data_IF_782477572255
#
_entry.id   IF_782477572255
#
_cell.length_a   1.000
_cell.length_b   1.000
_cell.length_c   1.000
_cell.angle_alpha   90.00
_cell.angle_beta   90.00
_cell.angle_gamma   90.00
#
_symmetry.space_group_name_H-M   'P 1'
#
loop_
_entity.id
_entity.type
_entity.pdbx_description
1 polymer ?
#
# COMPACT_ATOMS: atom_id res chain seq x y z
N UNK A 1 32.82 -54.55 18.74
CA UNK A 1 31.75 -53.89 17.94
C UNK A 1 32.41 -52.72 17.50
N UNK A 2 31.96 -51.94 16.21
CA UNK A 2 32.85 -51.13 15.80
C UNK A 2 32.28 -49.95 16.02
N UNK A 3 32.56 -48.89 15.60
CA UNK A 3 32.14 -47.43 15.53
C UNK A 3 32.00 -46.92 14.18
N UNK A 4 30.88 -46.83 13.55
CA UNK A 4 30.87 -45.44 12.62
C UNK A 4 31.46 -45.59 11.12
N UNK A 5 31.14 -45.39 9.87
CA UNK A 5 31.13 -46.17 8.74
C UNK A 5 30.92 -44.54 7.89
N UNK A 6 30.46 -43.41 8.90
CA UNK A 6 31.08 -41.91 8.23
C UNK A 6 31.95 -40.86 9.02
N UNK A 7 33.31 -40.77 8.77
CA UNK A 7 34.41 -39.54 9.46
C UNK A 7 33.66 -38.88 8.30
N UNK A 8 33.22 -37.74 8.73
CA UNK A 8 33.03 -36.26 8.10
C UNK A 8 34.22 -35.54 7.88
N UNK A 9 34.92 -35.08 6.78
CA UNK A 9 35.82 -34.18 6.10
C UNK A 9 36.67 -32.83 7.15
N UNK A 10 35.97 -32.87 8.17
CA UNK A 10 36.09 -31.52 9.10
C UNK A 10 37.08 -32.53 10.44
N UNK A 11 37.06 -33.73 10.65
CA UNK A 11 37.72 -34.65 11.85
C UNK A 11 39.31 -34.21 11.71
N UNK A 12 40.01 -33.78 10.83
CA UNK A 12 41.66 -33.91 10.99
C UNK A 12 42.32 -32.54 10.91
N UNK A 13 42.94 -32.61 11.86
CA UNK A 13 43.93 -31.69 12.77
C UNK A 13 44.73 -30.76 11.72
N UNK A 14 44.41 -31.06 10.75
CA UNK A 14 45.55 -30.18 9.69
C UNK A 14 44.92 -29.06 9.12
N UNK A 15 45.61 -27.71 8.89
CA UNK A 15 45.45 -26.39 8.99
C UNK A 15 44.85 -26.22 7.81
N UNK A 16 43.43 -25.70 7.83
CA UNK A 16 42.57 -26.07 6.61
C UNK A 16 42.48 -24.70 5.91
N UNK A 17 42.97 -24.73 4.44
CA UNK A 17 42.93 -23.62 3.42
C UNK A 17 41.85 -23.23 2.59
N UNK A 18 41.29 -22.10 2.30
CA UNK A 18 39.81 -22.12 1.60
C UNK A 18 40.74 -21.80 0.30
N UNK A 19 40.29 -22.22 -0.81
CA UNK A 19 40.83 -22.21 -2.20
C UNK A 19 39.63 -20.73 -2.35
N UNK A 20 40.33 -19.56 -3.16
CA UNK A 20 39.57 -18.12 -2.93
C UNK A 20 39.53 -18.38 -4.41
N UNK A 21 40.23 -18.32 -5.30
CA UNK A 21 40.48 -18.53 -6.89
C UNK A 21 41.02 -19.86 -7.32
N UNK A 22 40.49 -20.06 -8.22
CA UNK A 22 41.22 -21.14 -9.73
C UNK A 22 41.24 -20.39 -10.93
N UNK A 23 41.97 -20.46 -11.03
CA UNK A 23 42.67 -20.15 -12.65
C UNK A 23 43.56 -21.06 -13.38
N UNK A 24 42.51 -21.84 -14.29
CA UNK A 24 42.90 -22.47 -15.50
C UNK A 24 43.40 -22.05 -16.32
N UNK A 25 44.71 -22.00 -17.17
CA UNK A 25 45.12 -21.77 -18.44
C UNK A 25 45.09 -23.44 -19.25
N UNK A 26 44.14 -23.07 -20.25
CA UNK A 26 44.40 -24.24 -21.19
C UNK A 26 45.51 -24.49 -22.25
N UNK A 27 46.27 -25.24 -22.31
CA UNK A 27 47.14 -25.24 -22.89
C UNK A 27 46.82 -26.74 -23.56
N UNK A 28 46.66 -26.71 -25.01
CA UNK A 28 46.90 -27.45 -26.31
C UNK A 28 47.56 -28.78 -26.14
N UNK A 29 48.40 -29.60 -25.99
CA UNK A 29 49.67 -30.34 -26.28
C UNK A 29 49.36 -31.49 -27.13
N UNK A 30 50.16 -31.59 -28.09
CA UNK A 30 49.99 -32.55 -29.26
C UNK A 30 50.45 -33.78 -28.78
N UNK A 31 49.56 -34.72 -29.34
CA UNK A 31 49.73 -35.76 -28.94
C UNK A 31 50.07 -37.16 -30.17
N UNK A 32 51.22 -37.70 -30.46
CA UNK A 32 51.91 -38.88 -30.81
C UNK A 32 51.32 -40.02 -30.68
N UNK A 33 50.73 -40.84 -31.24
CA UNK A 33 50.13 -42.23 -31.04
C UNK A 33 51.69 -42.97 -31.03
N UNK A 34 51.94 -43.71 -29.99
CA UNK A 34 53.15 -45.11 -29.97
C UNK A 34 52.58 -46.14 -30.88
N UNK A 35 52.98 -47.06 -31.24
CA UNK A 35 53.01 -48.12 -32.36
C UNK A 35 51.71 -49.40 -32.05
N UNK A 36 51.37 -49.50 -30.62
CA UNK A 36 51.30 -49.95 -29.99
C UNK A 36 49.62 -49.31 -29.19
N UNK A 37 49.35 -48.33 -30.10
CA UNK A 37 48.03 -47.53 -29.67
C UNK A 37 47.91 -46.68 -28.48
N UNK A 38 48.24 -46.68 -27.35
CA UNK A 38 48.45 -46.08 -26.11
C UNK A 38 48.78 -44.60 -26.63
N UNK A 39 47.76 -44.10 -26.39
CA UNK A 39 48.49 -42.02 -26.33
C UNK A 39 49.18 -41.87 -24.76
N UNK A 40 50.56 -41.34 -24.87
CA UNK A 40 51.08 -40.96 -23.72
C UNK A 40 51.08 -39.32 -23.50
N UNK A 41 50.38 -39.12 -21.97
CA UNK A 41 50.55 -37.90 -22.03
C UNK A 41 51.66 -37.76 -20.67
N UNK A 42 52.12 -37.58 -21.33
CA UNK A 42 53.80 -37.14 -20.47
C UNK A 42 53.53 -35.33 -20.47
N UNK A 43 52.33 -34.77 -19.19
CA UNK A 43 52.63 -33.27 -18.31
C UNK A 43 53.85 -33.28 -17.99
N UNK A 44 54.60 -32.26 -18.30
CA UNK A 44 56.21 -31.29 -17.59
C UNK A 44 55.51 -31.10 -16.27
N UNK A 45 56.63 -31.26 -14.92
CA UNK A 45 56.39 -30.77 -14.00
C UNK A 45 56.07 -28.95 -13.78
N UNK A 46 55.32 -28.04 -13.61
CA UNK A 46 54.94 -26.70 -13.44
C UNK A 46 55.84 -26.34 -12.34
N UNK A 47 56.71 -25.51 -12.34
CA UNK A 47 57.47 -25.30 -11.26
C UNK A 47 57.61 -23.79 -10.91
N UNK A 48 57.39 -23.03 -12.63
CA UNK A 48 57.29 -21.92 -12.55
C UNK A 48 56.11 -20.84 -13.31
N UNK A 49 55.73 -19.96 -13.35
CA UNK A 49 54.85 -19.15 -13.79
C UNK A 49 55.64 -18.38 -15.01
N UNK A 50 55.47 -18.67 -15.91
CA UNK A 50 56.38 -17.72 -17.19
C UNK A 50 55.28 -16.95 -17.35
N UNK A 51 55.22 -15.31 -17.14
CA UNK A 51 54.75 -13.95 -18.23
C UNK A 51 55.01 -14.45 -19.53
N UNK A 52 54.39 -14.83 -20.03
CA UNK A 52 54.36 -14.84 -22.19
C UNK A 52 53.68 -13.48 -21.93
N UNK A 53 54.65 -12.21 -22.81
CA UNK A 53 54.27 -11.33 -23.40
C UNK A 53 53.61 -11.56 -24.58
N UNK A 54 52.67 -10.53 -24.87
CA UNK A 54 51.70 -10.34 -26.04
C UNK A 54 52.53 -10.95 -27.69
N UNK A 55 51.70 -12.00 -27.99
CA UNK A 55 52.03 -11.94 -29.56
C UNK A 55 50.80 -12.43 -30.73
N UNK A 56 50.08 -11.33 -31.21
CA UNK A 56 48.74 -11.52 -31.54
C UNK A 56 48.83 -12.88 -32.78
N UNK A 57 48.82 -14.07 -32.27
CA UNK A 57 48.23 -14.79 -33.93
C UNK A 57 47.05 -15.43 -33.66
N UNK A 58 46.01 -15.26 -34.78
CA UNK A 58 44.97 -14.98 -34.96
C UNK A 58 44.48 -16.60 -35.14
N UNK A 59 43.49 -17.43 -33.94
CA UNK A 59 43.25 -18.67 -34.56
C UNK A 59 42.00 -18.30 -35.63
N UNK A 60 41.62 -19.08 -35.90
CA UNK A 60 40.70 -19.46 -36.96
C UNK A 60 39.01 -19.52 -36.21
N UNK A 61 39.61 -20.14 -34.77
CA UNK A 61 37.98 -20.24 -34.24
C UNK A 61 37.89 -19.16 -33.22
N UNK A 62 36.54 -18.64 -33.04
CA UNK A 62 36.19 -17.60 -31.82
C UNK A 62 36.42 -18.47 -30.51
N UNK A 63 37.26 -17.79 -29.53
CA UNK A 63 37.51 -18.20 -28.00
C UNK A 63 35.93 -18.38 -27.29
N UNK A 64 36.00 -19.57 -26.86
CA UNK A 64 34.81 -19.51 -25.48
C UNK A 64 35.49 -19.09 -24.42
N UNK A 65 34.21 -17.55 -24.19
CA UNK A 65 34.27 -17.21 -22.81
C UNK A 65 34.50 -17.96 -21.74
N UNK A 66 35.62 -17.18 -20.86
CA UNK A 66 36.24 -18.51 -20.21
C UNK A 66 35.15 -18.71 -18.48
N UNK A 67 34.94 -20.06 -18.59
CA UNK A 67 34.13 -20.24 -18.07
C UNK A 67 34.84 -20.35 -16.39
N UNK A 68 34.13 -19.60 -15.74
CA UNK A 68 34.67 -19.61 -14.03
C UNK A 68 33.19 -19.88 -13.52
N UNK A 69 33.33 -20.72 -12.27
CA UNK A 69 32.64 -21.49 -11.35
C UNK A 69 33.05 -20.55 -9.98
N UNK A 70 31.61 -19.98 -9.36
CA UNK A 70 32.10 -19.53 -8.27
C UNK A 70 30.73 -19.98 -7.31
N UNK A 71 31.27 -20.73 -6.44
CA UNK A 71 31.02 -21.96 -5.31
C UNK A 71 30.13 -20.80 -4.31
N UNK A 72 29.23 -19.89 -4.39
CA UNK A 72 28.21 -19.15 -3.31
C UNK A 72 27.68 -20.60 -2.81
N UNK A 73 28.08 -20.43 -0.73
CA UNK A 73 27.07 -21.10 -0.04
C UNK A 73 25.85 -20.93 -0.47
N UNK A 74 25.03 -21.84 -0.22
CA UNK A 74 23.30 -21.92 -0.76
C UNK A 74 22.78 -21.04 0.37
N UNK A 75 22.43 -19.52 -0.24
CA UNK A 75 20.66 -19.59 -0.10
C UNK A 75 20.33 -19.22 -1.60
N UNK A 76 19.27 -20.54 -1.57
CA UNK A 76 18.57 -20.73 -2.37
C UNK A 76 18.42 -20.38 -3.83
N UNK A 77 18.72 -20.89 -5.05
CA UNK A 77 18.75 -20.42 -6.20
C UNK A 77 17.19 -20.16 -6.47
N UNK A 78 17.37 -18.91 -6.21
CA UNK A 78 16.48 -18.36 -8.05
C UNK A 78 16.60 -18.52 -9.49
N UNK A 79 15.74 -19.58 -9.62
CA UNK A 79 15.65 -19.32 -11.01
C UNK A 79 15.44 -17.87 -11.88
N UNK A 80 16.66 -17.47 -12.22
CA UNK A 80 16.64 -16.92 -13.22
C UNK A 80 16.38 -17.60 -15.03
N UNK A 81 15.28 -17.31 -15.08
CA UNK A 81 14.79 -17.76 -16.63
C UNK A 81 15.12 -15.85 -17.20
N UNK A 82 15.37 -15.88 -18.34
CA UNK A 82 15.86 -14.46 -18.63
C UNK A 82 14.79 -13.56 -19.08
N UNK A 83 14.70 -12.28 -18.65
CA UNK A 83 13.78 -11.22 -19.07
C UNK A 83 14.37 -10.14 -18.09
N UNK A 84 14.43 -8.90 -19.09
CA UNK A 84 15.05 -7.83 -18.19
C UNK A 84 14.37 -7.36 -16.86
N UNK A 85 15.04 -7.67 -15.44
CA UNK A 85 14.47 -7.07 -14.82
C UNK A 85 13.63 -5.78 -14.00
N UNK A 86 12.68 -4.67 -15.39
CA UNK A 86 11.73 -4.52 -14.65
C UNK A 86 11.18 -5.17 -13.50
N UNK A 87 10.56 -4.64 -12.22
CA UNK A 87 9.67 -5.48 -11.38
C UNK A 87 8.34 -6.06 -11.94
N UNK A 88 7.97 -7.31 -12.68
CA UNK A 88 6.75 -7.62 -12.65
C UNK A 88 6.41 -8.11 -11.95
N UNK A 89 5.13 -7.27 -11.51
CA UNK A 89 4.11 -7.66 -10.81
C UNK A 89 3.49 -8.55 -11.61
N UNK A 90 3.45 -9.63 -10.80
CA UNK A 90 2.53 -10.89 -11.05
C UNK A 90 0.72 -10.20 -11.87
N UNK A 91 1.00 -10.45 -12.54
CA UNK A 91 -0.71 -10.26 -13.38
C UNK A 91 -1.62 -10.57 -11.68
N UNK A 92 -1.40 -11.42 -11.99
CA UNK A 92 -2.55 -12.83 -10.85
C UNK A 92 -2.83 -11.36 -9.43
N UNK A 93 -1.84 -10.48 -9.18
CA UNK A 93 -2.45 -10.03 -7.85
C UNK A 93 -3.45 -8.93 -8.00
N UNK A 94 -3.13 -8.40 -9.01
CA UNK A 94 -3.59 -7.19 -9.77
C UNK A 94 -5.33 -7.79 -10.06
N UNK A 95 -5.27 -8.88 -10.67
CA UNK A 95 -6.64 -9.82 -11.11
C UNK A 95 -7.44 -10.36 -9.88
N UNK A 96 -6.37 -10.87 -8.95
CA UNK A 96 -6.96 -11.10 -7.63
C UNK A 96 -8.26 -10.33 -6.97
N UNK A 97 -7.56 -8.73 -7.16
CA UNK A 97 -7.99 -7.61 -6.16
C UNK A 97 -9.03 -7.24 -6.67
N UNK A 98 -9.37 -7.24 -8.24
CA UNK A 98 -10.32 -6.78 -9.40
C UNK A 98 -10.75 -7.92 -9.53
N UNK A 99 -11.06 -9.17 -9.48
CA UNK A 99 -12.11 -10.38 -9.44
C UNK A 99 -12.52 -10.36 -8.04
N UNK A 100 -11.84 -10.61 -7.20
CA UNK A 100 -12.03 -10.92 -5.66
C UNK A 100 -12.98 -9.92 -5.07
N UNK A 101 -13.18 -8.83 -5.32
CA UNK A 101 -13.59 -7.82 -4.56
C UNK A 101 -14.20 -6.35 -5.31
N UNK A 102 -13.21 -6.15 -6.33
CA UNK A 102 -14.52 -4.97 -7.72
C UNK A 102 -15.56 -5.50 -8.15
N UNK A 103 -15.19 -6.79 -8.85
CA UNK A 103 -15.93 -7.14 -9.86
C UNK A 103 -17.21 -7.78 -9.19
N UNK A 104 -17.29 -8.48 -7.79
CA UNK A 104 -18.58 -8.89 -7.44
C UNK A 104 -19.43 -7.63 -6.70
N UNK A 105 -18.58 -6.56 -6.03
CA UNK A 105 -19.21 -5.41 -5.36
C UNK A 105 -20.12 -5.11 -6.46
N UNK A 106 -19.72 -4.64 -7.36
CA UNK A 106 -20.13 -4.06 -8.69
C UNK A 106 -21.52 -4.62 -9.17
N UNK A 107 -21.19 -6.02 -9.66
CA UNK A 107 -21.97 -6.76 -10.32
C UNK A 107 -23.46 -6.66 -9.13
N UNK A 108 -22.93 -6.52 -7.51
CA UNK A 108 -23.95 -6.75 -6.59
C UNK A 108 -25.26 -5.52 -6.63
N UNK A 109 -24.22 -4.30 -7.09
CA UNK A 109 -25.02 -3.19 -7.13
C UNK A 109 -25.32 -2.80 -8.45
N UNK A 110 -25.06 -3.03 -9.54
CA UNK A 110 -25.79 -3.74 -10.55
C UNK A 110 -26.66 -4.30 -10.86
N UNK A 111 -26.83 -5.57 -10.08
CA UNK A 111 -27.64 -6.55 -10.19
C UNK A 111 -28.97 -5.96 -9.33
N UNK A 112 -28.52 -5.55 -8.00
CA UNK A 112 -29.51 -4.71 -7.41
C UNK A 112 -30.67 -3.33 -8.03
N UNK A 113 -29.24 -2.44 -8.45
CA UNK A 113 -30.47 -1.32 -9.33
C UNK A 113 -31.26 -1.99 -10.49
N UNK A 114 -30.27 -2.91 -11.36
CA UNK A 114 -31.10 -3.47 -12.61
C UNK A 114 -32.53 -4.41 -12.15
N UNK A 115 -32.40 -4.80 -11.00
CA UNK A 115 -33.63 -5.51 -10.40
C UNK A 115 -34.80 -4.83 -9.92
N UNK A 116 -34.25 -3.37 -9.71
CA UNK A 116 -34.98 -2.19 -8.92
C UNK A 116 -35.69 -1.39 -10.05
N UNK A 117 -34.91 -1.16 -11.50
CA UNK A 117 -35.25 -0.60 -12.22
C UNK A 117 -36.56 -1.45 -13.28
N UNK A 118 -35.65 -2.94 -13.36
CA UNK A 118 -37.25 -3.70 -13.95
C UNK A 118 -38.36 -3.89 -13.13
N UNK A 119 -38.15 -4.07 -11.75
CA UNK A 119 -39.29 -4.00 -10.99
C UNK A 119 -40.10 -2.60 -11.38
N UNK A 120 -39.31 -1.32 -11.56
CA UNK A 120 -39.99 -0.05 -11.83
C UNK A 120 -40.95 -0.44 -12.94
N UNK A 121 -40.14 -1.06 -14.43
CA UNK A 121 -40.63 -0.83 -15.74
C UNK A 121 -42.36 -1.99 -15.32
N UNK A 122 -41.74 -2.74 -15.00
CA UNK A 122 -43.15 -3.96 -14.28
C UNK A 122 -44.40 -3.18 -13.22
N UNK A 123 -44.13 -2.44 -12.65
CA UNK A 123 -44.67 -1.45 -11.86
C UNK A 123 -45.67 -0.20 -12.51
N UNK A 124 -44.68 0.67 -13.38
CA UNK A 124 -45.55 1.55 -13.80
C UNK A 124 -46.91 1.09 -14.77
N UNK A 125 -47.21 -0.85 -15.13
CA UNK A 125 -48.47 -1.28 -15.90
C UNK A 125 -49.51 -1.62 -14.56
N UNK A 126 -49.09 -0.78 -13.19
CA UNK A 126 -50.35 -0.94 -12.00
C UNK A 126 -50.01 0.34 -11.46
N UNK A 127 -51.38 1.43 -11.64
CA UNK A 127 -50.94 2.57 -11.42
C UNK A 127 -50.81 3.09 -10.20
N UNK A 128 -50.88 1.89 -8.72
CA UNK A 128 -51.59 2.45 -7.82
C UNK A 128 -50.37 2.44 -6.55
N UNK A 129 -49.39 1.94 -6.75
CA UNK A 129 -48.21 1.16 -6.00
C UNK A 129 -46.79 1.68 -6.32
N UNK A 130 -46.91 2.58 -6.71
CA UNK A 130 -45.81 3.09 -7.72
C UNK A 130 -44.92 4.05 -6.60
N UNK A 131 -45.20 4.75 -6.33
CA UNK A 131 -44.59 5.31 -5.21
C UNK A 131 -43.58 4.95 -3.69
N UNK A 132 -43.92 4.59 -3.15
CA UNK A 132 -43.28 3.33 -1.73
C UNK A 132 -42.03 2.88 -2.49
N UNK A 133 -41.48 2.45 -3.12
CA UNK A 133 -40.17 1.50 -3.33
C UNK A 133 -38.87 1.86 -3.96
N UNK A 134 -37.94 1.11 -3.18
CA UNK A 134 -36.08 1.70 -3.76
C UNK A 134 -35.35 3.11 -4.23
N UNK A 135 -35.09 2.85 -5.09
CA UNK A 135 -34.04 4.33 -5.24
C UNK A 135 -35.17 5.62 -5.26
N UNK A 136 -36.02 5.38 -5.94
CA UNK A 136 -36.93 6.89 -5.90
C UNK A 136 -37.75 7.22 -4.67
N UNK A 137 -37.55 6.49 -3.74
CA UNK A 137 -38.03 6.84 -2.32
C UNK A 137 -36.77 7.43 -1.13
N UNK A 138 -35.82 7.64 -1.94
CA UNK A 138 -34.31 7.63 -1.16
C UNK A 138 -34.13 8.86 -1.88
N UNK A 139 -34.47 9.99 -2.91
CA UNK A 139 -34.57 10.79 -3.40
C UNK A 139 -34.71 12.50 -2.64
N UNK A 140 -35.51 12.07 -1.85
CA UNK A 140 -36.64 12.99 -0.82
C UNK A 140 -35.54 12.85 0.12
N UNK A 141 -34.79 11.84 0.42
CA UNK A 141 -34.21 11.58 1.96
C UNK A 141 -32.66 11.65 2.28
N UNK A 142 -32.28 11.53 1.13
CA UNK A 142 -30.79 11.25 1.23
C UNK A 142 -29.85 12.71 1.53
N UNK A 143 -30.17 13.74 1.12
CA UNK A 143 -29.57 15.10 1.68
C UNK A 143 -30.39 15.47 2.56
N UNK A 144 -31.02 14.96 3.47
CA UNK A 144 -31.37 15.47 4.58
C UNK A 144 -29.96 15.72 5.52
N UNK A 145 -30.14 16.68 6.67
CA UNK A 145 -28.84 16.69 7.64
C UNK A 145 -29.08 15.48 8.60
N UNK A 146 -28.04 14.86 8.79
CA UNK A 146 -27.95 13.97 9.53
C UNK A 146 -27.85 13.90 11.31
N UNK A 147 -28.21 13.23 11.78
CA UNK A 147 -28.29 13.61 13.55
C UNK A 147 -26.69 14.10 13.96
N UNK A 148 -25.86 13.84 13.66
CA UNK A 148 -24.61 14.15 14.11
C UNK A 148 -24.00 14.17 12.76
N UNK A 149 -24.44 15.35 12.35
CA UNK A 149 -23.92 16.19 11.00
C UNK A 149 -21.98 16.94 11.42
N UNK A 150 -22.31 17.36 12.63
CA UNK A 150 -20.89 17.64 13.21
C UNK A 150 -19.66 16.37 12.90
N UNK A 151 -20.05 15.46 13.44
CA UNK A 151 -18.89 14.19 13.49
C UNK A 151 -18.95 13.65 11.84
N UNK A 152 -20.29 13.48 11.42
CA UNK A 152 -19.89 13.23 9.47
C UNK A 152 -18.88 14.35 8.77
N UNK A 153 -18.97 15.53 9.41
CA UNK A 153 -18.32 17.19 8.68
C UNK A 153 -16.57 16.65 8.83
N UNK A 154 -16.45 16.85 10.41
CA UNK A 154 -15.64 16.42 10.94
C UNK A 154 -14.53 15.46 10.15
N UNK A 155 -15.12 14.36 9.81
CA UNK A 155 -14.56 12.71 9.78
C UNK A 155 -14.44 13.01 8.16
N UNK A 156 -15.04 13.75 7.24
CA UNK A 156 -15.04 13.62 5.80
C UNK A 156 -13.51 14.56 5.70
N UNK A 157 -13.61 15.64 6.72
CA UNK A 157 -12.63 16.72 6.43
C UNK A 157 -11.17 15.97 6.95
N UNK A 158 -11.00 15.17 7.57
CA UNK A 158 -10.22 14.38 8.25
C UNK A 158 -9.32 13.00 6.83
N UNK A 159 -10.39 12.34 6.58
CA UNK A 159 -10.64 11.65 5.47
C UNK A 159 -9.92 12.31 4.16
N UNK A 160 -10.31 13.39 3.84
CA UNK A 160 -9.88 14.16 2.30
C UNK A 160 -8.15 14.46 3.00
N UNK A 161 -8.06 15.01 3.97
CA UNK A 161 -6.79 15.22 4.27
C UNK A 161 -5.72 13.83 4.22
N UNK A 162 -5.93 12.94 4.69
CA UNK A 162 -5.21 11.53 4.84
C UNK A 162 -5.32 11.16 3.12
N UNK A 163 -6.44 10.96 1.68
CA UNK A 163 -6.15 10.78 0.93
C UNK A 163 -5.34 11.98 0.21
N UNK A 164 -5.30 13.08 0.45
CA UNK A 164 -4.66 14.02 -0.19
C UNK A 164 -3.06 13.89 0.15
N UNK A 165 -3.02 13.41 1.58
CA UNK A 165 -1.33 13.65 1.66
C UNK A 165 -1.19 12.22 1.46
N UNK A 166 -2.08 10.82 1.23
CA UNK A 166 -1.22 9.65 0.54
C UNK A 166 -1.01 9.57 -0.83
N UNK A 167 -1.81 10.40 -1.87
CA UNK A 167 -1.89 10.46 -2.88
C UNK A 167 -1.05 11.59 -3.33
N UNK A 168 -0.48 12.32 -2.52
CA UNK A 168 0.61 13.59 -3.30
C UNK A 168 2.05 12.32 -2.62
N UNK A 169 1.77 11.63 -1.45
CA UNK A 169 2.88 10.86 -1.42
C UNK A 169 3.40 10.06 -2.54
N UNK A 170 2.43 9.46 -2.56
CA UNK A 170 2.70 8.17 -3.94
C UNK A 170 2.98 8.69 -5.27
N UNK A 171 2.28 9.66 -5.56
CA UNK A 171 3.41 10.43 -7.11
C UNK A 171 4.43 10.85 -6.75
N UNK A 172 5.07 11.55 -5.88
CA UNK A 172 6.58 11.80 -5.06
C UNK A 172 7.13 11.07 -5.07
N UNK A 173 6.99 9.85 -4.66
CA UNK A 173 7.32 8.47 -4.39
C UNK A 173 7.64 7.76 -5.39
N UNK A 174 6.65 8.02 -6.81
CA UNK A 174 6.51 7.12 -7.94
C UNK A 174 7.74 8.01 -9.22
N UNK A 175 7.41 9.61 -8.95
CA UNK A 175 8.59 10.13 -9.37
C UNK A 175 10.41 10.22 -9.05
N UNK A 176 10.23 9.13 -8.22
CA UNK A 176 11.48 9.20 -7.48
C UNK A 176 12.40 10.26 -6.94
N UNK A 177 11.21 11.17 -6.26
CA UNK A 177 11.85 12.51 -5.44
C UNK A 177 12.69 11.96 -4.30
N UNK A 178 12.18 10.74 -3.47
CA UNK A 178 12.61 10.37 -2.40
C UNK A 178 13.86 9.39 -2.69
N UNK A 179 15.19 9.99 -2.12
CA UNK A 179 16.18 9.18 -2.37
C UNK A 179 16.84 8.05 -1.10
N UNK A 180 16.91 6.90 -1.36
CA UNK A 180 17.10 5.80 -0.54
C UNK A 180 18.46 6.47 0.59
N UNK A 181 18.87 7.41 -0.06
CA UNK A 181 20.06 8.23 0.91
C UNK A 181 20.18 8.73 2.02
N UNK A 182 18.40 9.04 1.82
CA UNK A 182 18.14 10.03 3.25
C UNK A 182 17.31 8.94 4.35
N UNK A 183 17.36 8.92 5.04
CA UNK A 183 16.93 7.98 6.15
C UNK A 183 15.78 8.53 6.64
N UNK A 184 14.29 8.39 6.51
CA UNK A 184 13.32 9.12 7.29
C UNK A 184 12.82 10.49 6.34
N UNK A 185 13.22 10.50 5.07
CA UNK A 185 12.62 12.04 4.51
C UNK A 185 11.33 11.37 3.87
N UNK A 186 10.61 10.03 3.65
CA UNK A 186 9.29 10.09 3.70
C UNK A 186 8.95 10.21 4.63
N UNK A 187 8.85 9.69 5.80
CA UNK A 187 7.94 10.24 7.29
C UNK A 187 8.08 11.41 7.22
N UNK A 188 9.28 12.36 6.98
CA UNK A 188 9.47 13.71 7.17
C UNK A 188 8.87 14.27 6.22
N UNK A 189 8.50 14.27 5.36
CA UNK A 189 7.49 14.87 4.25
C UNK A 189 5.99 14.14 4.41
N UNK A 190 6.08 13.09 4.69
CA UNK A 190 4.52 13.15 4.98
C UNK A 190 3.63 14.33 6.04
N UNK A 191 4.57 13.90 7.28
CA UNK A 191 4.44 14.62 8.66
C UNK A 191 4.19 16.32 7.55
N UNK A 192 5.07 16.76 6.78
CA UNK A 192 4.50 18.36 5.98
C UNK A 192 3.43 18.40 5.33
N UNK A 193 3.29 16.92 4.45
CA UNK A 193 1.89 17.12 3.43
C UNK A 193 0.74 16.40 4.89
N UNK A 194 0.84 16.22 5.16
CA UNK A 194 -0.30 15.90 6.42
C UNK A 194 -0.79 17.39 7.09
N UNK A 195 0.45 18.63 7.55
CA UNK A 195 0.24 19.40 7.91
C UNK A 195 -0.61 20.67 7.00
N UNK A 196 0.06 20.50 5.71
CA UNK A 196 -0.12 21.29 4.69
C UNK A 196 -1.81 20.88 4.46
N UNK A 197 -2.04 19.95 4.23
CA UNK A 197 -3.13 19.24 3.74
C UNK A 197 -4.64 19.55 4.68
N UNK A 198 -4.18 19.99 5.80
CA UNK A 198 -5.23 20.38 6.58
C UNK A 198 -5.74 21.73 6.30
N UNK A 199 -5.37 22.47 5.51
CA UNK A 199 -6.10 23.17 4.61
C UNK A 199 -7.06 23.00 3.77
N UNK A 200 -6.98 21.32 3.69
CA UNK A 200 -7.97 20.67 2.82
C UNK A 200 -8.98 20.11 3.41
N UNK A 201 -8.76 20.06 4.78
CA UNK A 201 -9.26 19.31 5.61
C UNK A 201 -10.66 20.62 6.28
N UNK A 202 -9.54 21.71 6.88
CA UNK A 202 -11.17 22.78 6.86
C UNK A 202 -11.75 23.41 6.09
N UNK A 203 -11.73 22.74 4.59
CA UNK A 203 -12.47 23.35 3.78
C UNK A 203 -13.44 22.40 3.47
N UNK A 204 -12.91 21.45 2.98
CA UNK A 204 -14.05 19.93 3.05
C UNK A 204 -14.86 20.56 4.17
N UNK A 205 -15.01 19.78 5.42
CA UNK A 205 -15.25 19.93 6.58
C UNK A 205 -16.70 21.04 6.41
N UNK A 206 -15.98 21.90 6.62
CA UNK A 206 -16.69 23.36 6.33
C UNK A 206 -17.39 23.87 5.27
N UNK A 207 -17.32 22.66 3.75
CA UNK A 207 -18.22 23.23 3.06
C UNK A 207 -19.94 21.86 3.44
N UNK A 208 -19.52 20.53 3.85
CA UNK A 208 -20.17 20.28 4.02
C UNK A 208 -20.85 20.35 5.21
N UNK A 209 -20.27 20.75 6.56
CA UNK A 209 -21.45 21.83 7.35
C UNK A 209 -22.50 22.54 6.91
N UNK A 210 -21.88 23.50 6.07
CA UNK A 210 -22.62 24.30 5.49
C UNK A 210 -23.83 23.79 4.48
N UNK A 211 -23.59 22.63 3.70
CA UNK A 211 -24.63 21.50 2.96
C UNK A 211 -25.53 21.15 3.99
N UNK A 212 -25.27 21.02 5.09
CA UNK A 212 -26.04 20.88 6.30
C UNK A 212 -26.58 21.71 7.02
N UNK A 213 -26.94 22.77 6.52
CA UNK A 213 -27.48 24.06 7.19
C UNK A 213 -26.98 24.95 8.65
N UNK A 214 -25.86 24.46 8.75
CA UNK A 214 -25.81 24.23 10.34
C UNK A 214 -24.70 25.49 10.62
N UNK A 215 -24.78 26.33 11.72
CA UNK A 215 -24.25 27.68 11.60
C UNK A 215 -22.61 27.80 12.83
N UNK A 216 -23.04 26.95 13.38
CA UNK A 216 -21.54 26.13 14.47
C UNK A 216 -20.33 25.80 13.61
N UNK A 217 -19.93 26.28 12.62
CA UNK A 217 -18.92 26.13 11.49
C UNK A 217 -17.60 26.16 12.44
N UNK A 218 -17.52 27.16 13.52
CA UNK A 218 -16.09 27.05 15.01
C UNK A 218 -16.09 25.68 15.32
N UNK A 219 -17.11 25.29 15.67
CA UNK A 219 -17.03 24.09 16.73
C UNK A 219 -16.81 22.72 15.88
N UNK A 220 -17.00 22.48 14.99
CA UNK A 220 -16.82 21.82 13.68
C UNK A 220 -15.40 21.57 13.38
N UNK A 221 -15.12 22.78 12.67
CA UNK A 221 -13.05 23.16 12.57
C UNK A 221 -12.82 22.36 13.45
N UNK A 222 -12.94 23.08 15.54
CA UNK A 222 -12.26 22.52 16.15
C UNK A 222 -11.85 20.77 16.80
N UNK A 223 -13.47 20.25 16.02
CA UNK A 223 -13.19 18.55 16.25
C UNK A 223 -12.35 18.37 14.88
N UNK A 224 -12.30 18.57 13.62
CA UNK A 224 -11.72 18.43 12.74
C UNK A 224 -10.10 18.27 13.08
N UNK A 225 -10.40 19.48 13.72
CA UNK A 225 -8.51 19.52 14.30
C UNK A 225 -7.74 18.93 14.96
N UNK A 226 -8.63 18.94 16.06
CA UNK A 226 -8.40 17.80 17.26
C UNK A 226 -8.64 16.53 17.58
N UNK A 227 -9.51 15.92 16.87
CA UNK A 227 -10.77 14.94 17.04
C UNK A 227 -9.67 13.50 16.53
N UNK A 228 -8.99 13.42 15.47
CA UNK A 228 -7.91 12.56 14.56
C UNK A 228 -6.98 12.82 14.78
N UNK A 229 -6.10 13.59 14.89
CA UNK A 229 -4.90 14.15 15.36
C UNK A 229 -4.91 14.01 16.71
N UNK A 230 -5.25 14.25 17.54
CA UNK A 230 -5.49 13.59 19.00
C UNK A 230 -5.50 12.23 19.33
N UNK A 231 -6.54 11.65 18.89
CA UNK A 231 -6.26 9.99 19.06
C UNK A 231 -4.90 9.41 18.79
N UNK A 232 -4.34 9.66 17.25
CA UNK A 232 -3.45 9.41 16.62
C UNK A 232 -2.10 9.72 17.41
N UNK A 233 -2.18 10.96 18.31
CA UNK A 233 -0.85 11.51 19.35
C UNK A 233 -1.07 10.49 20.45
N UNK A 234 -2.32 10.28 20.74
CA UNK A 234 -2.55 9.31 22.39
C UNK A 234 -2.27 8.07 21.76
N UNK A 235 -2.37 7.51 20.96
CA UNK A 235 -1.99 6.31 20.96
C UNK A 235 -0.22 6.19 20.75
N UNK A 236 0.06 6.81 19.71
CA UNK A 236 1.67 7.02 19.66
C UNK A 236 2.61 7.22 20.83
N UNK A 237 1.74 8.45 21.75
CA UNK A 237 2.08 8.67 22.91
C UNK A 237 2.08 7.98 23.80
N UNK A 238 1.19 6.84 24.17
CA UNK A 238 1.34 5.21 24.80
C UNK A 238 2.55 4.26 24.51
N UNK A 239 2.35 4.60 23.17
CA UNK A 239 3.60 3.65 22.43
C UNK A 239 4.95 3.79 22.96
N UNK A 240 5.11 5.26 22.69
CA UNK A 240 6.11 6.26 23.31
C UNK A 240 6.50 6.02 24.55
N UNK A 241 5.43 5.71 25.45
CA UNK A 241 6.39 5.74 27.02
C UNK A 241 6.43 4.08 27.01
N UNK A 242 5.80 3.64 26.83
CA UNK A 242 6.51 1.69 26.25
C UNK A 242 7.98 2.04 26.10
N UNK A 243 8.25 2.52 25.28
CA UNK A 243 9.37 2.58 25.27
C UNK A 243 10.74 3.52 25.49
N UNK A 244 9.93 4.65 26.27
CA UNK A 244 10.76 5.16 27.30
C UNK A 244 11.05 4.30 28.39
N UNK A 245 10.17 3.53 28.81
CA UNK A 245 10.11 2.46 29.59
C UNK A 245 11.59 1.45 29.92
N UNK A 246 11.62 1.14 28.23
CA UNK A 246 12.07 -0.01 27.71
C UNK A 246 13.44 0.73 27.30
N UNK A 247 14.01 1.79 27.66
CA UNK A 247 15.24 2.34 27.40
C UNK A 247 15.83 2.57 26.00
N UNK A 248 14.92 2.70 24.85
CA UNK A 248 14.72 2.31 23.70
C UNK A 248 15.62 3.31 23.00
N UNK A 249 16.26 2.96 21.94
CA UNK A 249 17.11 4.10 21.14
C UNK A 249 16.07 4.46 20.11
N UNK A 250 15.14 4.00 20.08
CA UNK A 250 13.93 4.07 19.01
C UNK A 250 12.54 5.06 19.53
N UNK A 251 13.02 5.55 21.04
CA UNK A 251 12.33 6.59 21.93
C UNK A 251 12.16 7.91 21.21
N UNK A 252 11.21 8.55 20.84
CA UNK A 252 11.10 9.82 20.19
C UNK A 252 11.49 10.23 21.94
N UNK A 253 12.40 11.20 21.72
CA UNK A 253 13.09 12.36 22.73
C UNK A 253 11.69 13.48 23.00
N UNK A 254 11.83 14.11 24.29
CA UNK A 254 11.17 14.85 24.75
C UNK A 254 10.88 16.48 23.86
N UNK A 255 11.74 16.61 23.32
CA UNK A 255 12.20 18.05 22.18
C UNK A 255 11.23 17.49 21.01
N UNK A 256 11.65 15.90 20.59
CA UNK A 256 10.36 15.81 19.47
C UNK A 256 9.45 15.74 19.59
N UNK A 257 8.79 15.29 20.73
CA UNK A 257 7.29 15.38 21.11
C UNK A 257 7.04 17.23 20.77
N UNK A 258 7.74 17.76 21.54
CA UNK A 258 7.65 19.67 22.08
C UNK A 258 7.34 19.86 20.17
N UNK A 259 8.13 19.75 19.59
CA UNK A 259 8.21 19.53 18.12
C UNK A 259 7.16 19.20 17.65
N UNK A 260 6.55 18.29 17.27
CA UNK A 260 5.45 17.88 17.26
C UNK A 260 3.98 18.11 17.73
N UNK A 261 4.13 18.68 18.66
CA UNK A 261 2.99 19.66 19.73
C UNK A 261 3.05 20.65 18.75
N UNK A 262 4.27 21.52 18.64
CA UNK A 262 4.39 22.86 18.31
C UNK A 262 4.15 22.80 17.14
N UNK A 263 4.31 21.68 16.08
CA UNK A 263 3.78 22.01 14.55
C UNK A 263 2.57 21.70 14.40
N UNK A 264 1.83 21.07 15.36
CA UNK A 264 0.64 20.33 15.11
C UNK A 264 -0.41 21.81 15.41
N UNK A 265 -0.28 22.59 16.75
CA UNK A 265 -0.95 23.64 17.49
C UNK A 265 -0.54 24.99 17.50
N UNK A 266 0.72 24.95 16.08
CA UNK A 266 1.13 26.03 15.89
C UNK A 266 0.94 26.36 14.90
N UNK A 267 0.95 25.19 13.32
CA UNK A 267 0.70 25.59 12.06
C UNK A 267 -0.55 24.54 11.60
N UNK A 268 -0.66 23.40 12.07
CA UNK A 268 -1.31 22.43 11.40
C UNK A 268 -2.96 23.23 11.61
N UNK A 269 -3.49 23.37 12.93
CA UNK A 269 -4.86 23.89 13.35
C UNK A 269 -4.94 25.14 12.65
N UNK A 270 -3.81 26.46 12.32
CA UNK A 270 -4.51 27.57 12.43
C UNK A 270 -4.81 27.24 10.72
N UNK A 271 -4.16 26.16 9.79
CA UNK A 271 -3.88 26.09 8.40
C UNK A 271 -5.75 25.33 8.32
N UNK A 272 -6.15 24.77 9.24
CA UNK A 272 -7.08 23.99 9.40
C UNK A 272 -8.29 24.96 9.48
N UNK A 273 -7.81 26.06 10.40
CA UNK A 273 -8.58 27.04 10.57
C UNK A 273 -9.00 28.02 9.39
N UNK A 274 -8.19 28.32 8.50
CA UNK A 274 -7.89 29.03 7.51
C UNK A 274 -8.37 28.56 6.59
N UNK A 275 -8.71 27.00 6.11
CA UNK A 275 -9.26 26.63 4.86
C UNK A 275 -10.91 26.48 5.56
N UNK A 276 -11.16 26.13 6.77
CA UNK A 276 -12.23 26.17 7.17
C UNK A 276 -13.22 27.44 6.85
N UNK A 277 -12.10 28.86 7.06
CA UNK A 277 -12.74 30.12 6.68
C UNK A 277 -12.99 30.13 4.85
N UNK A 278 -12.09 29.99 4.28
CA UNK A 278 -12.28 29.67 2.48
C UNK A 278 -13.64 28.90 2.26
N UNK A 279 -13.68 27.72 2.49
CA UNK A 279 -14.63 26.79 2.95
C UNK A 279 -16.32 27.53 2.87
N UNK A 280 -16.35 27.98 4.53
CA UNK A 280 -17.52 28.56 4.37
C UNK A 280 -18.19 29.93 3.70
N UNK A 281 -17.21 30.26 3.25
CA UNK A 281 -17.06 31.73 2.60
C UNK A 281 -17.82 31.52 1.13
N UNK A 282 -17.15 30.58 0.82
CA UNK A 282 -17.80 29.87 -0.60
C UNK A 282 -19.74 29.42 -0.74
N UNK A 283 -20.50 29.52 -1.50
CA UNK A 283 -21.90 29.55 -1.53
C UNK A 283 -21.95 28.19 -1.30
N UNK A 284 -23.56 27.75 -0.04
CA UNK A 284 -24.01 26.08 -0.35
C UNK A 284 -23.90 25.44 -1.68
N UNK A 285 -23.44 24.37 -1.04
CA UNK A 285 -23.89 23.35 -2.31
C UNK A 285 -25.32 23.07 -2.92
N UNK A 286 -25.70 23.34 -4.20
CA UNK A 286 -26.56 23.40 -4.55
C UNK A 286 -27.47 22.13 -4.41
N UNK A 287 -28.73 21.84 -3.67
CA UNK A 287 -28.89 19.56 -4.00
C UNK A 287 -29.87 20.21 -5.04
N UNK A 288 -29.53 19.25 -5.79
CA UNK A 288 -30.69 18.88 -6.98
C UNK A 288 -32.06 18.68 -6.81
N UNK A 289 -32.45 18.17 -5.65
CA UNK A 289 -33.75 17.52 -5.75
C UNK A 289 -34.12 18.35 -4.18
N UNK A 290 -35.69 18.21 -4.14
CA UNK A 290 -36.49 18.89 -2.99
C UNK A 290 -36.33 18.09 -1.97
N UNK A 291 -35.90 18.03 -0.68
CA UNK A 291 -36.08 17.24 0.31
C UNK A 291 -37.04 17.47 0.87
N UNK A 292 -37.86 15.93 1.46
CA UNK A 292 -39.09 15.92 2.01
C UNK A 292 -38.70 16.54 3.61
N UNK A 293 -39.85 17.08 4.40
CA UNK A 293 -39.79 17.92 5.79
C UNK A 293 -40.35 16.91 6.71
N UNK A 294 -40.59 15.75 6.36
CA UNK A 294 -41.15 14.58 7.61
C UNK A 294 -40.14 13.29 7.13
N UNK A 295 -39.79 12.87 8.39
CA UNK A 295 -38.45 11.54 8.08
C UNK A 295 -39.69 10.69 8.16
N UNK A 296 -39.35 9.57 7.02
CA UNK A 296 -39.95 8.39 7.03
C UNK A 296 -39.42 8.13 8.27
N UNK A 297 -40.59 6.45 8.36
CA UNK A 297 -40.07 5.71 9.63
C UNK A 297 -39.21 4.53 8.40
N UNK A 298 -37.75 4.28 9.11
CA UNK A 298 -36.68 3.50 8.30
C UNK A 298 -37.41 1.95 8.57
N UNK A 299 -37.63 1.22 7.99
CA UNK A 299 -37.55 -0.34 8.23
C UNK A 299 -37.16 -1.00 9.76
N UNK A 300 -37.47 -1.68 10.09
CA UNK A 300 -36.81 -2.30 11.24
C UNK A 300 -35.75 -3.26 10.33
N UNK A 301 -34.39 -2.99 10.83
CA UNK A 301 -33.82 -3.78 10.16
C UNK A 301 -33.01 -5.02 11.18
N UNK A 302 -32.73 -6.26 10.14
CA UNK A 302 -32.18 -7.22 11.18
C UNK A 302 -31.12 -6.96 11.42
N UNK A 303 -30.86 -7.86 12.32
CA UNK A 303 -29.40 -7.59 13.83
C UNK A 303 -28.55 -7.66 12.71
N UNK A 304 -28.49 -7.93 11.81
CA UNK A 304 -26.70 -7.97 10.97
C UNK A 304 -26.73 -6.63 9.94
N UNK A 305 -27.89 -5.96 10.07
CA UNK A 305 -27.32 -4.61 9.66
C UNK A 305 -27.24 -3.64 10.78
N UNK A 306 -27.24 -4.19 11.27
CA UNK A 306 -26.32 -2.87 12.82
C UNK A 306 -25.33 -2.21 12.03
N UNK A 307 -25.26 -0.78 12.36
CA UNK A 307 -24.53 0.57 11.85
C UNK A 307 -22.98 -0.25 11.83
N UNK A 308 -22.57 -0.63 13.55
CA UNK A 308 -21.41 -0.96 13.68
C UNK A 308 -20.62 -2.09 13.34
N UNK A 309 -22.12 -3.04 12.77
CA UNK A 309 -21.72 -4.68 12.11
C UNK A 309 -21.18 -4.06 10.70
N UNK A 310 -21.75 -3.50 10.54
CA UNK A 310 -22.50 -3.20 8.79
C UNK A 310 -21.07 -2.00 8.54
N UNK A 311 -20.41 -1.02 9.48
CA UNK A 311 -18.97 -0.21 9.73
C UNK A 311 -17.48 -1.58 9.82
N UNK A 312 -17.76 -3.08 10.58
CA UNK A 312 -16.52 -3.54 10.34
C UNK A 312 -16.83 -4.63 9.42
N UNK A 313 -17.71 -5.33 8.95
CA UNK A 313 -17.87 -5.62 7.53
C UNK A 313 -17.63 -5.19 5.74
N UNK A 314 -18.03 -3.84 6.51
CA UNK A 314 -17.58 -2.90 5.54
C UNK A 314 -16.26 -2.41 5.09
N UNK A 315 -15.83 -2.35 6.22
CA UNK A 315 -13.99 -1.80 6.31
C UNK A 315 -13.18 -3.21 6.20
N UNK A 316 -13.65 -5.05 6.07
CA UNK A 316 -12.94 -5.88 5.78
C UNK A 316 -12.51 -6.38 4.31
N UNK A 317 -13.67 -5.62 3.65
CA UNK A 317 -13.51 -5.53 2.21
C UNK A 317 -12.24 -5.03 1.72
N UNK A 318 -12.46 -3.92 2.06
CA UNK A 318 -11.07 -2.57 1.45
C UNK A 318 -10.16 -3.10 1.60
N UNK A 319 -9.93 -3.68 3.31
CA UNK A 319 -8.71 -4.29 3.53
C UNK A 319 -8.35 -4.90 2.88
N UNK A 320 -9.16 -6.42 2.48
CA UNK A 320 -8.61 -7.42 1.45
C UNK A 320 -8.00 -6.71 -0.01
N UNK A 321 -8.79 -5.92 -0.16
CA UNK A 321 -8.24 -5.72 -1.63
C UNK A 321 -6.73 -4.87 -1.68
N UNK A 322 -6.37 -5.15 -0.50
CA UNK A 322 -5.13 -4.10 0.00
C UNK A 322 -4.42 -4.54 0.50
N UNK A 323 -4.76 -6.36 1.03
CA UNK A 323 -4.15 -7.13 2.14
C UNK A 323 -2.63 -7.29 1.50
N UNK A 324 -2.48 -7.38 -0.27
CA UNK A 324 -1.10 -8.22 -0.53
C UNK A 324 -0.14 -7.05 -0.58
N UNK A 325 -0.72 -5.87 -0.86
CA UNK A 325 0.49 -4.74 -0.89
C UNK A 325 0.75 -4.66 0.61
N UNK A 326 -0.45 -4.69 1.64
CA UNK A 326 0.54 -4.08 3.15
C UNK A 326 1.22 -5.32 3.22
N UNK A 327 1.14 -6.94 2.83
CA UNK A 327 2.18 -7.46 3.07
C UNK A 327 3.73 -7.22 2.50
N UNK A 328 3.77 -7.00 1.08
CA UNK A 328 4.65 -6.58 0.64
C UNK A 328 5.80 -5.60 1.01
N UNK A 329 4.46 -4.38 1.62
CA UNK A 329 5.20 -3.50 2.32
C UNK A 329 5.59 -3.54 3.84
N UNK A 330 5.00 -4.24 4.80
CA UNK A 330 5.52 -4.70 5.84
C UNK A 330 6.67 -5.56 5.68
N UNK A 331 7.01 -7.09 4.57
CA UNK A 331 7.96 -7.48 4.16
C UNK A 331 9.43 -6.48 4.04
N UNK A 332 9.14 -5.60 2.98
CA UNK A 332 10.12 -4.51 2.86
C UNK A 332 10.58 -4.51 3.94
N UNK A 333 9.77 -3.01 4.84
CA UNK A 333 10.07 -2.93 6.76
C UNK A 333 11.04 -3.93 7.34
N UNK A 334 10.62 -5.31 7.49
CA UNK A 334 11.14 -5.88 8.55
C UNK A 334 12.05 -6.56 7.90
N UNK A 335 12.48 -6.75 6.02
CA UNK A 335 13.98 -7.05 5.92
C UNK A 335 14.65 -5.54 5.86
N UNK A 336 14.45 -4.73 6.13
CA UNK A 336 14.85 -3.03 6.06
C UNK A 336 15.25 -3.04 4.68
N UNK A 337 14.65 -2.91 3.25
CA UNK A 337 14.69 -3.06 2.16
C UNK A 337 14.01 -2.21 1.58
N UNK A 338 14.58 -1.05 0.30
CA UNK A 338 13.34 -0.24 0.04
C UNK A 338 12.15 -1.05 -0.93
N UNK A 339 11.08 -0.36 -0.37
CA UNK A 339 10.02 -0.74 -1.30
C UNK A 339 10.00 -0.52 -2.99
N UNK A 340 10.27 -0.88 -3.90
CA UNK A 340 10.32 -0.22 -5.50
C UNK A 340 8.73 0.03 -6.23
N UNK A 341 8.01 -0.26 -5.86
CA UNK A 341 6.59 -0.77 -6.57
C UNK A 341 5.65 -0.07 -6.45
N UNK A 342 6.19 1.59 -6.61
CA UNK A 342 5.47 2.68 -6.27
C UNK A 342 4.10 3.06 -7.38
N UNK A 343 4.66 2.96 -8.55
CA UNK A 343 3.63 2.68 -9.45
C UNK A 343 2.32 1.48 -9.30
N UNK A 344 2.47 0.57 -8.51
CA UNK A 344 1.45 -0.11 -8.51
C UNK A 344 0.58 0.43 -7.38
N UNK A 345 1.53 0.44 -5.75
CA UNK A 345 0.81 1.27 -4.91
C UNK A 345 0.12 2.44 -5.35
N UNK A 346 0.37 3.05 -6.37
CA UNK A 346 -0.41 4.18 -6.86
C UNK A 346 -2.18 3.72 -7.72
N UNK A 347 -1.77 2.51 -8.37
CA UNK A 347 -2.84 1.56 -8.98
C UNK A 347 -3.76 0.84 -7.69
N UNK A 348 -3.10 0.57 -7.08
CA UNK A 348 -3.66 0.29 -5.71
C UNK A 348 -4.98 1.43 -4.78
N UNK A 349 -4.33 2.55 -4.32
CA UNK A 349 -4.23 3.29 -4.08
C UNK A 349 -5.84 3.89 -4.55
N UNK A 350 -5.86 3.85 -6.01
CA UNK A 350 -6.96 4.34 -6.72
C UNK A 350 -7.87 3.19 -6.11
N UNK A 351 -7.76 1.71 -6.78
CA UNK A 351 -8.75 0.81 -6.41
C UNK A 351 -9.43 0.91 -4.90
N UNK A 352 -8.18 1.03 -3.87
CA UNK A 352 -8.86 1.47 -2.69
C UNK A 352 -9.95 2.15 -2.40
N UNK A 353 -9.74 3.55 -2.99
CA UNK A 353 -10.81 4.72 -2.96
C UNK A 353 -12.13 4.78 -3.97
N UNK A 354 -11.93 3.79 -5.05
CA UNK A 354 -13.11 3.31 -5.74
C UNK A 354 -14.16 1.99 -4.77
N UNK A 355 -13.23 1.39 -4.15
CA UNK A 355 -14.11 -0.12 -3.65
C UNK A 355 -14.90 0.65 -2.35
N UNK A 356 -13.64 1.76 -1.69
CA UNK A 356 -14.81 2.15 -0.48
C UNK A 356 -15.34 3.25 -0.49
N UNK A 357 -15.66 3.46 -1.59
CA UNK A 357 -16.74 4.67 -2.39
C UNK A 357 -17.93 3.52 -2.77
N UNK A 358 -17.63 2.60 -3.25
CA UNK A 358 -19.22 1.63 -3.69
C UNK A 358 -19.38 0.75 -2.81
N UNK A 359 -18.38 0.30 -1.62
CA UNK A 359 -18.90 -0.04 -0.81
C UNK A 359 -20.00 0.97 0.36
N UNK A 360 -19.25 2.04 0.62
CA UNK A 360 -20.09 3.30 1.31
C UNK A 360 -21.50 3.51 0.71
N UNK A 361 -21.55 3.51 -0.45
CA UNK A 361 -22.81 3.77 -1.19
C UNK A 361 -23.51 2.17 -1.01
N UNK A 362 -23.48 1.15 -1.14
CA UNK A 362 -24.16 0.16 -1.22
C UNK A 362 -24.82 -0.35 0.21
N UNK A 363 -23.60 -0.20 1.35
CA UNK A 363 -24.45 -0.39 2.84
C UNK A 363 -25.50 1.09 3.45
N UNK A 364 -25.35 2.68 2.81
CA UNK A 364 -26.10 3.31 2.85
C UNK A 364 -27.37 3.06 2.47
N UNK A 365 -27.37 2.54 0.50
CA UNK A 365 -28.83 2.16 -0.02
C UNK A 365 -29.11 0.83 0.93
N UNK A 366 -28.60 -0.38 1.16
CA UNK A 366 -29.26 -1.18 2.12
C UNK A 366 -29.64 -0.28 3.56
N UNK A 367 -29.45 0.55 4.41
CA UNK A 367 -30.07 1.03 5.39
C UNK A 367 -30.90 1.85 5.58
N UNK A 368 -30.96 1.70 4.14
CA UNK A 368 -32.03 3.22 4.16
C UNK A 368 -33.41 2.95 2.98
N UNK A 369 -33.33 1.34 2.47
CA UNK A 369 -34.39 0.87 1.38
C UNK A 369 -34.65 -0.02 2.09
N UNK A 370 -33.74 -1.15 2.89
CA UNK A 370 -34.20 -2.34 3.53
C UNK A 370 -33.81 -2.05 5.14
#
# INVERSE_FOLDING_TARGET
MGPGLFSLPWDSSSPQYRIVRLEIVPVSVHHEIDDSGRLNCGLPPVDHLQESTESQQQSPFPALPAFSFRADDAAETEENSEGGGGGVVEPLSLSFSYDVVFQPIAMILLRVLYRDISRYNDLLADEEDVEEKGWKLLHGDVFRKPAHSTVLAALTGSGMQLVGMAFVTVIFAGLGVFSPAFRGSLLQTMLILWTVMGAVAGYTSARMYKLFKSVNWKMTTIRTALVFPGVVFSVFFLMNVVLWSQQSSAAVSFTGLLALLALWFGISIPLVFAGAYYGFKQPAISIPVRINKIPRQVPQQPWFMHPALCSLVGGALPFGAMLTELFFLFSCIWQHRFYYLFGFLFLVLIILCITCAEISITFVYFQLVW
#
